data_IF_063854454916
#
_entry.id   IF_063854454916
#
_cell.length_a   1.000
_cell.length_b   1.000
_cell.length_c   1.000
_cell.angle_alpha   90.00
_cell.angle_beta   90.00
_cell.angle_gamma   90.00
#
_symmetry.space_group_name_H-M   'P 1'
#
loop_
_entity.id
_entity.type
_entity.pdbx_description
1 polymer ?
#
# COMPACT_ATOMS: atom_id res chain seq x y z
N UNK A 1 0.76 -37.44 -31.71
CA UNK A 1 1.46 -36.50 -31.02
C UNK A 1 0.47 -36.24 -29.86
N UNK A 2 1.22 -37.06 -28.52
CA UNK A 2 0.64 -36.83 -27.28
C UNK A 2 0.61 -34.88 -26.76
N UNK A 3 -0.33 -34.40 -26.80
CA UNK A 3 -1.00 -32.93 -25.79
C UNK A 3 0.27 -33.37 -24.38
N UNK A 4 1.62 -32.42 -24.38
CA UNK A 4 1.97 -31.73 -23.43
C UNK A 4 0.80 -30.82 -22.61
N UNK A 5 0.80 -32.01 -21.25
CA UNK A 5 -0.10 -30.88 -20.08
C UNK A 5 0.41 -29.94 -19.51
N UNK A 6 0.59 -29.05 -19.09
CA UNK A 6 0.95 -28.07 -18.72
C UNK A 6 0.67 -28.19 -17.13
N UNK A 7 2.23 -28.11 -16.89
CA UNK A 7 2.19 -28.91 -15.15
C UNK A 7 1.31 -27.21 -13.88
N UNK A 8 0.68 -28.16 -13.34
CA UNK A 8 0.28 -26.72 -12.07
C UNK A 8 0.88 -26.00 -11.82
N UNK A 9 0.47 -24.80 -11.73
CA UNK A 9 1.42 -23.64 -10.41
C UNK A 9 1.51 -23.92 -9.06
N UNK A 10 0.90 -25.09 -9.14
CA UNK A 10 0.81 -26.04 -7.28
C UNK A 10 2.27 -26.30 -7.40
N UNK A 11 3.27 -26.65 -8.19
CA UNK A 11 4.09 -27.15 -8.00
C UNK A 11 5.37 -26.21 -7.83
N UNK A 12 5.18 -24.61 -8.09
CA UNK A 12 5.75 -23.67 -7.88
C UNK A 12 5.74 -23.03 -6.45
N UNK A 13 3.80 -23.31 -5.93
CA UNK A 13 3.89 -23.23 -4.76
C UNK A 13 4.38 -23.94 -3.96
N UNK A 14 4.25 -25.45 -3.80
CA UNK A 14 5.10 -26.43 -2.68
C UNK A 14 6.82 -26.28 -2.46
N UNK A 15 7.04 -25.72 -3.50
CA UNK A 15 8.50 -25.18 -3.16
C UNK A 15 8.99 -24.10 -1.85
N UNK A 16 8.27 -23.38 -2.24
CA UNK A 16 7.68 -21.84 -0.94
C UNK A 16 7.25 -22.23 -0.35
N UNK A 17 6.64 -23.43 0.23
CA UNK A 17 6.23 -23.92 1.95
C UNK A 17 7.29 -25.02 2.41
N UNK A 18 7.94 -25.63 1.66
CA UNK A 18 8.77 -26.50 2.21
C UNK A 18 10.15 -25.67 2.69
N UNK A 19 10.41 -24.75 1.83
CA UNK A 19 11.94 -23.97 2.28
C UNK A 19 11.74 -23.33 3.30
N UNK A 20 9.98 -22.91 4.01
CA UNK A 20 9.87 -22.14 4.64
C UNK A 20 10.64 -22.54 6.19
N UNK A 21 10.19 -23.97 6.40
CA UNK A 21 10.68 -24.81 7.79
C UNK A 21 11.34 -24.82 8.08
N UNK A 22 12.64 -24.68 7.31
CA UNK A 22 13.94 -25.11 7.66
C UNK A 22 15.42 -24.30 8.26
N UNK A 23 15.00 -22.84 7.75
CA UNK A 23 15.96 -22.11 8.26
C UNK A 23 16.02 -21.59 9.63
N UNK A 24 16.45 -21.81 10.53
CA UNK A 24 16.90 -20.85 11.90
C UNK A 24 16.92 -19.39 11.57
N UNK A 25 16.11 -18.62 11.77
CA UNK A 25 16.04 -17.00 11.33
C UNK A 25 17.42 -16.54 12.22
N UNK A 26 18.14 -15.87 11.24
CA UNK A 26 19.40 -15.15 12.38
C UNK A 26 18.29 -14.01 12.71
N UNK A 27 18.65 -13.55 13.80
CA UNK A 27 17.87 -12.29 14.76
C UNK A 27 18.26 -11.25 13.29
N UNK A 28 17.33 -10.53 13.24
CA UNK A 28 17.11 -9.56 12.25
C UNK A 28 17.23 -8.06 12.57
N UNK A 29 18.08 -8.04 13.91
CA UNK A 29 18.43 -6.16 14.56
C UNK A 29 19.56 -6.49 15.07
N UNK A 30 20.83 -6.74 14.28
CA UNK A 30 21.95 -6.56 15.41
C UNK A 30 23.23 -5.35 14.01
N UNK A 31 22.22 -4.99 12.79
CA UNK A 31 23.37 -3.44 12.37
C UNK A 31 22.09 -2.26 12.36
N UNK A 32 21.32 -1.92 13.44
CA UNK A 32 20.74 -0.99 13.55
C UNK A 32 21.52 0.19 14.94
N UNK A 33 22.01 1.45 14.27
CA UNK A 33 22.46 2.21 15.30
C UNK A 33 21.15 2.69 16.05
N UNK A 34 21.75 2.73 17.45
CA UNK A 34 20.54 3.19 18.40
C UNK A 34 19.54 3.96 17.95
N UNK A 35 18.40 3.01 18.45
CA UNK A 35 17.03 3.10 18.08
C UNK A 35 16.52 3.81 19.33
N UNK A 36 16.89 5.23 19.89
CA UNK A 36 16.11 5.96 21.02
C UNK A 36 15.08 5.36 21.67
N UNK A 37 15.04 5.31 22.99
CA UNK A 37 13.87 4.65 23.46
C UNK A 37 12.56 4.61 23.21
N UNK A 38 11.80 3.66 22.95
CA UNK A 38 10.57 3.13 22.13
C UNK A 38 9.58 4.35 22.66
N UNK A 39 9.36 5.16 21.87
CA UNK A 39 8.40 6.15 22.46
C UNK A 39 7.22 5.91 21.57
N UNK A 40 5.70 5.15 22.23
CA UNK A 40 4.60 5.27 21.44
C UNK A 40 3.80 6.18 20.63
N UNK A 41 4.05 7.59 21.72
CA UNK A 41 3.51 8.72 21.11
C UNK A 41 4.12 9.61 19.46
N UNK A 42 5.81 9.11 19.48
CA UNK A 42 6.46 9.10 18.57
C UNK A 42 6.31 8.36 17.07
N UNK A 43 6.24 7.33 17.07
CA UNK A 43 5.17 6.28 16.44
C UNK A 43 4.02 6.65 15.54
N UNK A 44 3.36 7.03 16.53
CA UNK A 44 1.80 7.60 16.34
C UNK A 44 2.12 8.96 15.63
N UNK A 45 2.44 10.25 15.89
CA UNK A 45 2.49 11.46 15.61
C UNK A 45 3.30 11.19 13.71
N UNK A 46 4.20 10.54 13.46
CA UNK A 46 4.81 9.88 12.19
C UNK A 46 3.64 8.83 11.69
N UNK A 47 3.44 8.03 12.25
CA UNK A 47 1.95 7.77 11.24
C UNK A 47 0.61 8.80 10.59
N UNK A 48 0.82 9.81 11.65
CA UNK A 48 -0.50 10.82 11.47
C UNK A 48 0.03 11.85 9.98
N UNK A 49 1.28 12.00 10.73
CA UNK A 49 1.91 12.59 9.36
C UNK A 49 1.72 12.29 8.15
N UNK A 50 2.44 10.83 8.29
CA UNK A 50 2.36 10.01 6.63
C UNK A 50 1.07 9.49 5.89
N UNK A 51 -0.04 9.77 7.30
CA UNK A 51 -1.41 9.50 6.24
C UNK A 51 -1.72 10.78 6.12
N UNK A 52 -1.00 12.11 6.29
CA UNK A 52 -1.33 13.49 6.02
C UNK A 52 -0.78 13.44 4.60
N UNK A 53 0.34 12.87 4.47
CA UNK A 53 1.29 13.14 3.50
C UNK A 53 0.74 12.11 1.75
N UNK A 54 -0.06 10.98 2.03
CA UNK A 54 -0.67 10.37 1.61
C UNK A 54 -1.69 11.24 1.09
N UNK A 55 -2.44 11.43 2.07
CA UNK A 55 -4.06 12.22 1.63
C UNK A 55 -3.40 13.49 0.62
N UNK A 56 -2.38 14.34 1.20
CA UNK A 56 -2.14 15.33 -0.13
C UNK A 56 -1.72 14.71 -1.46
N UNK A 57 -0.60 13.64 -1.54
CA UNK A 57 -0.50 13.31 -2.88
C UNK A 57 -2.15 12.86 -3.40
N UNK A 58 -3.02 11.90 -2.81
CA UNK A 58 -4.05 11.45 -3.39
C UNK A 58 -4.90 12.93 -4.14
N UNK A 59 -4.86 13.79 -3.39
CA UNK A 59 -5.62 15.35 -3.80
C UNK A 59 -4.92 16.08 -4.91
N UNK A 60 -3.61 16.14 -4.52
CA UNK A 60 -2.72 16.33 -5.79
C UNK A 60 -2.85 15.49 -7.18
N UNK A 61 -2.99 14.59 -7.35
CA UNK A 61 -2.93 13.55 -8.08
C UNK A 61 -3.88 14.27 -8.96
N UNK A 62 -5.85 14.53 -8.01
CA UNK A 62 -6.97 14.72 -8.42
C UNK A 62 -6.81 15.76 -9.11
N UNK A 63 -5.99 16.85 -8.56
CA UNK A 63 -6.20 18.36 -8.89
C UNK A 63 -5.35 18.19 -10.48
N UNK A 64 -4.40 17.38 -10.27
CA UNK A 64 -3.32 17.66 -11.70
C UNK A 64 -4.31 16.77 -12.71
N UNK A 65 -4.88 15.85 -12.69
CA UNK A 65 -5.76 14.74 -13.57
C UNK A 65 -6.91 15.71 -14.11
N UNK A 66 -7.15 16.87 -13.77
CA UNK A 66 -8.06 17.61 -14.57
C UNK A 66 -7.52 18.05 -15.91
N UNK A 67 -6.21 18.32 -15.66
CA UNK A 67 -5.49 18.62 -16.95
C UNK A 67 -4.19 17.99 -17.25
N UNK A 68 -4.06 16.68 -16.94
CA UNK A 68 -2.69 16.30 -17.71
C UNK A 68 -3.55 14.57 -16.90
N UNK A 69 -2.88 13.72 -17.93
CA UNK A 69 -3.46 12.44 -17.98
C UNK A 69 -2.79 11.55 -17.12
N UNK A 70 -3.22 10.96 -16.49
CA UNK A 70 -3.01 10.31 -15.57
C UNK A 70 -1.36 9.59 -15.50
N UNK A 71 -1.22 8.70 -16.52
CA UNK A 71 -0.24 8.28 -16.66
C UNK A 71 1.29 8.95 -16.71
N UNK A 72 1.16 10.27 -17.12
CA UNK A 72 1.80 10.85 -16.99
C UNK A 72 2.20 11.58 -15.61
N UNK A 73 1.38 11.97 -14.82
CA UNK A 73 1.39 12.21 -13.09
C UNK A 73 2.15 11.29 -12.45
N UNK A 74 1.70 9.58 -12.62
CA UNK A 74 2.25 8.93 -12.32
C UNK A 74 3.66 8.33 -12.30
N UNK A 75 3.82 8.71 -13.84
CA UNK A 75 5.51 8.96 -14.51
C UNK A 75 6.43 10.12 -13.68
N UNK A 76 5.68 10.68 -13.88
CA UNK A 76 6.82 12.30 -12.96
C UNK A 76 6.93 11.67 -11.25
N UNK A 77 5.86 11.40 -10.58
CA UNK A 77 5.95 11.05 -9.39
C UNK A 77 6.79 9.75 -8.86
N UNK A 78 6.77 8.34 -10.15
CA UNK A 78 7.85 7.36 -9.71
C UNK A 78 9.42 8.03 -10.19
N UNK A 79 9.10 8.84 -11.28
CA UNK A 79 10.68 9.67 -11.48
C UNK A 79 11.20 10.24 -10.19
N UNK A 80 10.10 11.11 -10.03
CA UNK A 80 10.97 12.07 -8.49
C UNK A 80 11.44 11.31 -7.04
N UNK A 81 10.39 10.08 -7.20
CA UNK A 81 10.86 9.50 -6.34
C UNK A 81 12.19 8.15 -6.21
N UNK A 82 12.35 7.89 -7.81
CA UNK A 82 13.71 7.29 -7.75
C UNK A 82 14.35 8.10 -7.79
N UNK A 83 14.88 9.36 -8.24
CA UNK A 83 15.58 10.40 -8.23
C UNK A 83 16.45 10.44 -6.25
N UNK A 84 15.34 10.66 -5.81
CA UNK A 84 15.24 10.50 -4.39
C UNK A 84 16.09 9.22 -3.35
N UNK A 85 15.52 8.27 -4.11
CA UNK A 85 16.06 7.21 -3.72
C UNK A 85 17.60 7.24 -4.34
N UNK A 86 17.79 7.24 -5.63
CA UNK A 86 19.15 7.51 -6.21
C UNK A 86 20.24 8.43 -5.28
N UNK A 87 19.56 9.68 -4.76
CA UNK A 87 20.64 10.82 -4.17
C UNK A 87 20.48 10.88 -2.65
N UNK A 88 19.48 10.02 -2.21
CA UNK A 88 19.91 10.53 -0.75
C UNK A 88 20.21 9.01 -0.42
N UNK A 89 19.41 7.75 -0.73
CA UNK A 89 19.31 6.11 -0.43
C UNK A 89 20.79 5.88 -0.83
N UNK A 90 20.92 5.90 -1.90
CA UNK A 90 22.22 4.88 -2.63
C UNK A 90 23.85 5.25 -2.71
N UNK A 91 23.80 6.47 -1.47
CA UNK A 91 24.85 6.73 -1.29
C UNK A 91 25.66 6.04 0.03
N UNK A 92 24.25 6.11 0.61
CA UNK A 92 24.37 5.11 2.12
C UNK A 92 24.36 3.39 2.19
N UNK A 93 23.46 3.00 1.26
CA UNK A 93 23.86 1.50 0.40
C UNK A 93 24.14 0.72 -0.55
N UNK A 94 24.88 1.48 -1.31
CA UNK A 94 26.00 1.17 -2.56
C UNK A 94 25.35 -0.24 -3.26
N UNK A 95 26.06 -0.81 -3.27
CA UNK A 95 25.68 -2.69 -4.67
C UNK A 95 24.18 -2.87 -3.33
N UNK A 96 24.03 -2.65 -2.21
CA UNK A 96 23.05 -3.48 -1.46
C UNK A 96 21.92 -3.07 -1.87
N UNK A 97 21.55 -1.71 -2.86
CA UNK A 97 20.13 -1.52 -3.03
C UNK A 97 19.73 -2.24 -4.59
N UNK A 98 20.73 -2.50 -4.85
CA UNK A 98 20.08 -3.57 -6.35
C UNK A 98 20.10 -4.87 -6.19
N UNK A 99 21.28 -5.20 -5.37
CA UNK A 99 21.17 -7.04 -4.63
C UNK A 99 19.84 -7.78 -4.15
N UNK A 100 19.20 -7.87 -5.21
CA UNK A 100 17.59 -9.20 -4.45
C UNK A 100 18.14 -10.35 -4.65
N UNK A 101 17.62 -11.43 -4.60
CA UNK A 101 17.65 -12.67 -4.59
C UNK A 101 16.37 -13.41 -5.61
N UNK A 102 14.93 -12.95 -5.11
CA UNK A 102 14.02 -13.64 -6.19
C UNK A 102 13.43 -12.48 -7.37
N UNK A 103 14.20 -11.84 -7.89
CA UNK A 103 14.24 -11.07 -8.97
C UNK A 103 12.76 -10.68 -9.64
N UNK A 104 12.64 -12.20 -9.76
CA UNK A 104 11.27 -12.29 -11.00
C UNK A 104 9.90 -11.78 -9.56
N UNK A 105 9.95 -12.24 -8.54
CA UNK A 105 8.57 -11.89 -7.07
C UNK A 105 8.76 -10.37 -6.94
N UNK A 106 10.66 -9.81 -6.93
CA UNK A 106 10.37 -8.22 -6.47
C UNK A 106 9.79 -7.72 -8.18
N UNK A 107 9.65 -7.61 -9.19
CA UNK A 107 9.29 -7.34 -10.19
C UNK A 107 7.65 -7.39 -10.23
N UNK A 108 7.25 -8.43 -10.02
CA UNK A 108 5.77 -8.77 -10.17
C UNK A 108 4.82 -7.61 -8.64
N UNK A 109 5.96 -7.91 -7.40
CA UNK A 109 5.00 -6.80 -6.46
C UNK A 109 5.44 -5.57 -6.97
N UNK A 110 6.66 -5.04 -7.80
CA UNK A 110 6.89 -3.60 -8.23
C UNK A 110 5.65 -3.26 -9.18
N UNK A 111 5.27 -3.94 -10.39
CA UNK A 111 4.34 -3.76 -11.15
C UNK A 111 2.94 -4.01 -10.82
N UNK A 112 2.90 -4.88 -10.00
CA UNK A 112 1.54 -4.72 -8.70
C UNK A 112 1.42 -3.07 -8.43
N UNK A 113 2.19 -2.40 -7.60
CA UNK A 113 2.40 -1.35 -6.82
C UNK A 113 1.89 -0.43 -7.88
N UNK A 114 2.82 -0.52 -9.12
CA UNK A 114 2.78 0.36 -10.30
C UNK A 114 0.91 0.67 -10.87
N UNK A 115 0.70 -0.63 -10.83
CA UNK A 115 -0.59 -0.79 -11.75
C UNK A 115 -1.59 -0.34 -10.56
N UNK A 116 -1.88 -0.89 -9.44
CA UNK A 116 -2.37 -0.54 -8.19
C UNK A 116 -2.20 1.78 -8.77
N UNK A 117 -1.11 2.20 -8.43
CA UNK A 117 -1.40 3.78 -8.44
C UNK A 117 -1.91 4.18 -9.75
N UNK A 118 -1.60 3.83 -10.87
CA UNK A 118 -2.88 4.20 -11.87
C UNK A 118 -3.55 4.13 -11.77
N UNK A 119 -4.34 2.79 -11.25
CA UNK A 119 -6.06 2.46 -10.92
C UNK A 119 -6.52 3.51 -10.10
N UNK A 120 -5.66 4.18 -9.16
CA UNK A 120 -6.01 4.86 -8.07
C UNK A 120 -6.21 6.18 -8.37
N UNK A 121 -5.27 6.80 -9.76
CA UNK A 121 -5.30 7.86 -10.18
C UNK A 121 -6.74 8.17 -10.93
N UNK A 122 -6.78 7.02 -11.68
CA UNK A 122 -7.97 6.76 -12.76
C UNK A 122 -9.10 6.74 -12.11
N UNK A 123 -8.91 6.27 -10.59
CA UNK A 123 -10.20 6.37 -9.90
C UNK A 123 -10.52 8.10 -8.93
N UNK A 124 -9.59 8.96 -8.97
CA UNK A 124 -9.42 9.86 -8.36
C UNK A 124 -9.71 10.58 -9.21
N UNK A 125 -9.12 10.81 -10.65
CA UNK A 125 -9.47 11.51 -11.62
C UNK A 125 -11.25 11.88 -11.70
N UNK A 126 -12.04 10.55 -11.57
CA UNK A 126 -13.48 10.53 -12.14
C UNK A 126 -14.70 10.11 -10.36
N UNK A 127 -13.63 10.21 -9.53
CA UNK A 127 -14.42 9.95 -8.01
C UNK A 127 -13.79 11.37 -7.02
N UNK A 128 -14.47 11.46 -6.25
CA UNK A 128 -13.87 12.51 -4.50
C UNK A 128 -12.86 11.32 -4.24
N UNK A 129 -11.80 12.73 -3.67
CA UNK A 129 -10.58 11.75 -2.67
C UNK A 129 -10.84 11.16 -1.57
N UNK A 130 -12.21 11.37 -1.01
CA UNK A 130 -12.04 10.68 0.29
C UNK A 130 -13.31 9.27 0.10
N UNK A 131 -14.40 8.75 -0.95
CA UNK A 131 -14.53 7.52 -1.24
C UNK A 131 -13.61 6.72 -1.95
N UNK A 132 -12.41 7.10 -2.79
CA UNK A 132 -11.75 6.60 -3.48
C UNK A 132 -10.90 6.10 -2.46
N UNK A 133 -10.34 7.11 -1.09
CA UNK A 133 -9.31 6.40 -0.35
C UNK A 133 -9.99 5.66 0.59
N UNK A 134 -11.13 6.10 1.01
CA UNK A 134 -12.26 4.94 1.52
C UNK A 134 -12.02 3.47 1.04
N UNK A 135 -12.45 3.43 -0.41
CA UNK A 135 -12.46 1.85 -0.93
C UNK A 135 -11.02 1.12 -1.03
N UNK A 136 -10.02 1.82 -1.29
CA UNK A 136 -8.63 1.61 -1.04
C UNK A 136 -8.51 1.15 0.32
N UNK A 137 -8.91 1.16 1.37
CA UNK A 137 -9.22 0.70 2.76
C UNK A 137 -9.58 -0.49 3.13
N UNK A 138 -10.44 -0.96 2.07
CA UNK A 138 -10.52 -2.53 1.68
C UNK A 138 -9.29 -3.58 1.56
N UNK A 139 -7.79 -3.39 0.72
CA UNK A 139 -7.11 -4.03 0.43
C UNK A 139 -6.45 -4.27 1.92
N UNK A 140 -6.46 -4.05 3.01
CA UNK A 140 -6.06 -4.33 4.57
C UNK A 140 -6.96 -5.65 4.28
N UNK A 141 -8.04 -5.47 4.71
CA UNK A 141 -8.81 -6.68 4.95
C UNK A 141 -8.85 -7.86 4.06
N UNK A 142 -8.60 -7.02 2.82
CA UNK A 142 -8.63 -8.77 1.85
C UNK A 142 -7.28 -9.07 1.71
N UNK A 143 -6.44 -8.91 2.22
CA UNK A 143 -4.84 -9.37 2.78
C UNK A 143 -4.98 -10.39 3.35
N UNK A 144 -6.23 -9.95 4.70
CA UNK A 144 -6.20 -11.06 5.63
C UNK A 144 -6.56 -12.16 5.17
N UNK A 145 -7.57 -11.81 4.06
CA UNK A 145 -8.62 -13.15 3.46
C UNK A 145 -7.73 -14.19 2.33
N UNK A 146 -6.89 -13.27 1.76
CA UNK A 146 -5.81 -13.49 0.62
C UNK A 146 -4.49 -14.18 1.23
N UNK A 147 -4.08 -14.06 2.73
CA UNK A 147 -2.91 -14.17 2.90
C UNK A 147 -2.90 -15.86 3.68
N UNK A 148 -4.09 -16.03 4.56
CA UNK A 148 -4.37 -16.83 5.04
C UNK A 148 -4.41 -18.22 4.24
N UNK A 149 -5.20 -18.41 3.11
CA UNK A 149 -4.66 -19.66 2.48
C UNK A 149 -3.51 -20.02 1.49
N UNK A 150 -2.85 -18.73 1.35
CA UNK A 150 -1.50 -18.57 0.71
C UNK A 150 -0.29 -18.59 1.86
N UNK A 151 -0.21 -18.23 3.03
CA UNK A 151 0.53 -19.02 3.95
C UNK A 151 0.12 -20.11 4.88
N UNK A 152 -0.69 -20.97 4.52
CA UNK A 152 -1.50 -21.80 6.07
C UNK A 152 -1.84 -21.12 7.45
N UNK A 153 -2.50 -19.98 6.88
CA UNK A 153 -3.05 -19.36 8.46
C UNK A 153 -4.05 -19.09 8.24
N UNK A 154 -5.39 -19.90 9.50
CA UNK A 154 -6.24 -20.32 9.50
C UNK A 154 -6.79 -18.65 9.49
N UNK A 155 -8.06 -18.24 9.18
CA UNK A 155 -8.92 -16.95 9.37
C UNK A 155 -9.72 -17.31 10.30
N UNK A 156 -9.79 -16.67 11.31
CA UNK A 156 -10.58 -16.91 12.76
C UNK A 156 -11.67 -16.04 11.67
N UNK A 157 -13.36 -16.57 12.83
CA UNK A 157 -14.79 -15.25 12.01
C UNK A 157 -14.29 -14.09 12.30
N UNK A 158 -13.07 -13.75 12.84
CA UNK A 158 -13.51 -12.20 13.22
C UNK A 158 -12.77 -11.99 11.97
N UNK A 159 -11.64 -12.17 11.21
CA UNK A 159 -11.24 -11.91 10.23
C UNK A 159 -12.41 -12.12 8.88
N UNK A 160 -12.94 -12.65 8.55
CA UNK A 160 -14.19 -12.94 7.86
C UNK A 160 -15.16 -12.28 7.74
N UNK A 161 -15.75 -11.04 9.53
CA UNK A 161 -16.60 -10.09 10.01
C UNK A 161 -16.37 -9.33 9.39
N UNK A 162 -14.57 -8.74 9.41
CA UNK A 162 -14.40 -7.82 9.23
C UNK A 162 -14.39 -7.79 7.86
N UNK A 163 -13.47 -8.36 6.77
CA UNK A 163 -13.73 -8.52 5.41
C UNK A 163 -15.25 -8.07 4.80
N UNK A 164 -16.51 -8.91 5.13
CA UNK A 164 -17.52 -8.54 5.11
C UNK A 164 -18.09 -7.13 5.41
N UNK A 165 -18.06 -6.73 7.05
CA UNK A 165 -18.06 -5.06 6.73
C UNK A 165 -17.16 -4.28 6.34
N UNK A 166 -15.74 -4.61 5.94
CA UNK A 166 -15.35 -3.73 4.77
C UNK A 166 -16.18 -3.81 3.55
N UNK A 167 -16.55 -4.72 2.81
CA UNK A 167 -17.13 -4.50 2.39
C UNK A 167 -18.48 -4.47 1.64
N UNK A 168 -19.18 -4.56 2.87
CA UNK A 168 -20.49 -3.64 3.25
C UNK A 168 -20.34 -2.44 3.23
N UNK A 169 -19.11 -1.67 3.84
CA UNK A 169 -18.81 -0.61 3.38
C UNK A 169 -18.91 0.09 2.56
N UNK A 170 -18.23 -0.79 1.66
CA UNK A 170 -17.68 0.03 -0.10
C UNK A 170 -19.29 -0.38 -0.73
N UNK A 171 -20.39 -1.19 -0.49
CA UNK A 171 -21.30 -1.09 -0.92
C UNK A 171 -22.03 0.09 -0.71
N UNK A 172 -21.96 0.79 0.10
CA UNK A 172 -22.90 1.72 1.17
C UNK A 172 -22.17 2.84 0.17
N UNK A 173 -21.27 3.12 -0.26
CA UNK A 173 -20.08 4.11 -0.67
C UNK A 173 -20.52 3.86 -2.22
N UNK A 174 -20.48 2.92 -3.33
CA UNK A 174 -20.48 2.63 -4.39
C UNK A 174 -21.98 2.17 -5.17
N UNK A 175 -23.10 2.57 -3.47
CA UNK A 175 -24.31 2.40 -4.35
C UNK A 175 -25.04 3.23 -5.58
N UNK A 176 -26.23 2.71 -6.40
CA UNK A 176 -26.65 3.95 -7.18
C UNK A 176 -26.89 4.28 -6.69
N UNK A 177 -27.10 5.87 -7.52
CA UNK A 177 -27.94 6.85 -7.04
C UNK A 177 -26.48 7.28 -5.71
N UNK A 178 -25.45 7.43 -5.09
CA UNK A 178 -24.37 8.03 -5.03
C UNK A 178 -23.72 9.41 -5.67
N UNK A 179 -24.20 9.24 -6.79
CA UNK A 179 -23.60 10.58 -7.79
C UNK A 179 -21.92 10.03 -8.21
N UNK A 180 -22.14 8.87 -7.68
CA UNK A 180 -20.44 8.46 -8.04
C UNK A 180 -20.39 7.63 -9.55
N UNK A 181 -19.11 8.11 -10.96
CA UNK A 181 -19.01 7.34 -11.75
C UNK A 181 -18.98 5.80 -11.61
N UNK A 182 -19.29 4.76 -12.19
CA UNK A 182 -19.43 3.43 -12.07
C UNK A 182 -17.88 3.07 -12.43
N UNK A 183 -17.71 3.60 -13.44
CA UNK A 183 -15.88 3.33 -14.28
C UNK A 183 -15.27 3.71 -12.59
N UNK A 184 -15.38 5.04 -12.40
CA UNK A 184 -14.19 5.62 -11.03
C UNK A 184 -13.99 4.11 -9.88
N UNK A 185 -15.34 3.77 -9.65
CA UNK A 185 -15.52 2.55 -8.96
C UNK A 185 -14.91 0.92 -9.77
N UNK A 186 -14.92 1.17 -10.54
CA UNK A 186 -14.33 -0.30 -11.02
C UNK A 186 -12.59 -0.02 -11.28
N UNK A 187 -11.83 0.94 -11.53
CA UNK A 187 -10.80 1.59 -11.44
C UNK A 187 -10.60 1.40 -9.64
N UNK A 188 -11.39 2.06 -8.75
CA UNK A 188 -10.98 1.75 -7.17
C UNK A 188 -11.10 0.39 -6.46
N UNK A 189 -11.18 -0.81 -7.07
CA UNK A 189 -11.53 -1.89 -6.75
C UNK A 189 -10.41 -2.47 -7.64
N UNK A 190 -10.36 -2.75 -8.87
CA UNK A 190 -9.06 -2.90 -9.62
C UNK A 190 -8.00 -2.73 -8.61
N UNK A 191 -7.92 -1.27 -8.26
CA UNK A 191 -6.57 -0.71 -7.37
C UNK A 191 -6.71 -1.48 -6.14
N UNK A 192 -7.55 -1.97 -5.58
CA UNK A 192 -7.69 -2.88 -4.33
C UNK A 192 -6.90 -4.18 -4.47
N UNK A 193 -7.25 -4.60 -5.82
CA UNK A 193 -6.74 -6.02 -6.29
C UNK A 193 -5.00 -5.87 -6.29
N UNK A 194 -5.06 -4.99 -7.00
CA UNK A 194 -3.59 -4.66 -7.04
C UNK A 194 -2.82 -4.46 -6.02
N UNK A 195 -3.39 -3.79 -5.33
CA UNK A 195 -3.21 -3.07 -3.71
C UNK A 195 -2.89 -4.40 -2.58
N UNK A 196 -3.70 -5.76 -2.85
CA UNK A 196 -3.84 -6.79 -2.32
C UNK A 196 -2.69 -7.83 -2.66
N UNK A 197 -2.53 -7.48 -3.99
CA UNK A 197 -1.12 -8.42 -4.39
C UNK A 197 0.41 -7.87 -3.92
N UNK A 198 0.01 -6.60 -4.46
CA UNK A 198 1.53 -5.90 -3.61
C UNK A 198 1.56 -6.15 -2.37
N UNK A 199 0.93 -5.80 -1.46
CA UNK A 199 0.60 -5.86 0.07
C UNK A 199 1.32 -7.77 0.67
N UNK A 200 0.43 -8.59 -0.28
CA UNK A 200 0.84 -10.06 0.21
C UNK A 200 2.50 -10.71 -0.66
N UNK A 201 2.61 -9.60 -1.50
CA UNK A 201 4.14 -10.46 -2.14
C UNK A 201 5.01 -9.64 -1.43
N UNK A 202 4.66 -8.41 -0.57
CA UNK A 202 5.80 -7.33 0.04
C UNK A 202 6.15 -8.68 1.54
N UNK A 203 4.75 -9.12 2.10
CA UNK A 203 4.74 -10.39 2.97
C UNK A 203 5.75 -11.14 2.77
N UNK A 204 5.28 -12.16 1.25
CA UNK A 204 6.62 -12.75 1.27
C UNK A 204 8.16 -12.31 1.12
N UNK A 205 8.26 -11.20 0.35
CA UNK A 205 9.71 -10.80 0.24
C UNK A 205 10.16 -10.41 1.59
N UNK A 206 9.44 -9.77 2.54
CA UNK A 206 10.21 -9.43 3.39
C UNK A 206 11.14 -10.34 4.65
N UNK A 207 10.65 -11.52 4.35
CA UNK A 207 11.79 -12.62 4.69
C UNK A 207 13.43 -12.82 4.41
N UNK A 208 13.28 -12.44 3.02
CA UNK A 208 14.47 -12.76 1.74
C UNK A 208 14.94 -11.33 1.42
N UNK A 209 14.41 -10.52 1.23
CA UNK A 209 14.73 -9.24 0.69
C UNK A 209 15.01 -7.96 1.75
N UNK A 210 15.45 -7.00 0.93
CA UNK A 210 16.25 -5.53 1.94
C UNK A 210 14.71 -4.70 1.81
N UNK A 211 14.15 -4.29 2.49
CA UNK A 211 13.31 -3.24 2.14
C UNK A 211 13.83 -2.42 1.09
N UNK A 212 14.75 -1.28 1.39
CA UNK A 212 15.16 -0.21 0.67
C UNK A 212 15.23 -0.87 -0.56
N UNK A 213 15.84 -1.96 -0.87
CA UNK A 213 16.00 -2.88 -2.54
C UNK A 213 14.65 -2.82 -3.32
N UNK A 214 13.65 -3.37 -2.35
CA UNK A 214 12.14 -3.42 -2.50
C UNK A 214 11.51 -2.27 -3.06
N UNK A 215 11.80 -1.21 -2.01
CA UNK A 215 11.11 0.55 -2.59
C UNK A 215 12.11 0.78 -4.01
N UNK A 216 13.31 0.64 -3.69
CA UNK A 216 13.93 0.91 -4.85
C UNK A 216 13.62 0.48 -6.36
N UNK A 217 13.62 -1.07 -6.44
CA UNK A 217 12.90 -1.55 -7.74
C UNK A 217 11.75 -0.98 -7.90
N UNK A 218 10.38 -1.17 -6.96
CA UNK A 218 9.30 -0.52 -7.53
C UNK A 218 9.71 0.95 -7.56
N UNK A 219 10.16 2.04 -7.24
CA UNK A 219 10.28 3.23 -7.64
C UNK A 219 10.82 3.04 -9.39
N UNK A 220 11.73 2.22 -9.87
CA UNK A 220 12.28 2.25 -10.91
C UNK A 220 11.36 1.42 -11.89
N UNK A 221 10.96 0.62 -11.36
CA UNK A 221 10.21 -0.51 -12.22
C UNK A 221 8.96 0.84 -13.09
N UNK A 222 8.44 1.69 -11.88
CA UNK A 222 7.34 2.47 -11.97
C UNK A 222 7.79 3.36 -13.22
N UNK A 223 9.31 4.13 -13.18
CA UNK A 223 9.58 5.27 -13.66
C UNK A 223 9.65 4.49 -15.05
N UNK A 224 10.61 3.46 -14.96
CA UNK A 224 10.59 3.20 -16.46
C UNK A 224 9.18 2.63 -17.17
N UNK A 225 8.03 2.01 -16.93
CA UNK A 225 6.82 1.76 -17.34
C UNK A 225 6.00 2.56 -17.27
N UNK A 226 6.09 3.29 -16.90
CA UNK A 226 4.86 5.03 -16.97
C UNK A 226 6.02 5.94 -17.51
N UNK A 227 7.14 6.19 -17.18
CA UNK A 227 7.84 7.02 -18.18
C UNK A 227 8.16 6.65 -19.76
N UNK A 228 7.96 5.43 -20.08
CA UNK A 228 7.71 5.19 -21.64
C UNK A 228 6.33 5.20 -22.23
N UNK A 229 5.11 5.12 -21.20
CA UNK A 229 3.75 5.21 -21.42
C UNK A 229 3.80 6.65 -21.57
N UNK A 230 4.14 7.62 -20.61
CA UNK A 230 4.46 9.25 -20.27
C UNK A 230 4.66 9.81 -22.18
N UNK A 231 5.84 9.26 -22.09
CA UNK A 231 6.52 9.74 -23.74
C UNK A 231 6.00 9.41 -24.98
N UNK A 232 5.16 8.52 -24.57
CA UNK A 232 4.63 8.25 -25.81
C UNK A 232 3.01 9.17 -25.84
N UNK A 233 2.27 9.15 -24.51
CA UNK A 233 1.21 10.19 -24.42
C UNK A 233 1.19 11.27 -24.50
N UNK A 234 2.65 12.19 -24.33
CA UNK A 234 2.67 13.59 -24.32
C UNK A 234 2.45 13.83 -25.39
N UNK A 235 1.46 15.01 -25.38
CA UNK A 235 0.80 15.85 -26.38
C UNK A 235 1.90 17.39 -26.51
N UNK A 236 2.97 17.56 -25.99
CA UNK A 236 4.01 18.38 -26.02
C UNK A 236 3.13 19.84 -24.95
N UNK A 237 2.25 19.21 -24.29
CA UNK A 237 1.48 20.40 -23.13
C UNK A 237 2.80 20.38 -21.98
N UNK A 238 3.28 21.77 -22.13
CA UNK A 238 4.41 22.30 -21.02
C UNK A 238 3.61 22.49 -19.64
N UNK A 239 3.99 21.84 -18.30
CA UNK A 239 3.43 22.18 -17.33
C UNK A 239 3.30 23.69 -16.59
N UNK A 240 3.03 24.73 -16.15
CA UNK A 240 2.37 26.10 -15.50
C UNK A 240 3.81 25.68 -14.40
N UNK A 241 4.88 27.29 -14.10
CA UNK A 241 5.14 26.56 -12.91
C UNK A 241 5.01 26.44 -11.43
N UNK A 242 3.49 26.43 -11.37
CA UNK A 242 2.54 26.21 -10.20
C UNK A 242 2.72 24.37 -10.42
N UNK A 243 1.96 24.01 -11.72
CA UNK A 243 1.85 22.66 -11.67
C UNK A 243 3.12 21.97 -11.40
N UNK A 244 4.51 22.29 -12.26
CA UNK A 244 5.74 21.66 -11.96
C UNK A 244 6.09 21.82 -10.24
N UNK A 245 5.54 22.91 -9.23
CA UNK A 245 5.92 22.31 -8.32
C UNK A 245 4.60 21.24 -7.92
N UNK A 246 3.69 20.94 -8.13
CA UNK A 246 2.69 19.98 -7.89
C UNK A 246 3.20 18.82 -8.39
N UNK A 247 3.91 18.80 -9.41
CA UNK A 247 4.22 17.61 -9.86
C UNK A 247 5.81 16.89 -8.81
N UNK A 248 6.37 17.45 -8.92
CA UNK A 248 7.50 17.63 -7.95
C UNK A 248 7.39 17.02 -6.29
N UNK A 249 6.41 17.42 -6.16
CA UNK A 249 5.55 17.50 -4.76
C UNK A 249 4.96 15.83 -4.26
N UNK A 250 4.74 15.02 -5.53
CA UNK A 250 4.19 14.07 -5.45
C UNK A 250 5.05 12.96 -4.85
N UNK A 251 5.92 12.86 -5.49
CA UNK A 251 7.37 12.13 -4.98
C UNK A 251 8.01 12.27 -3.74
N UNK A 252 7.60 13.84 -3.28
CA UNK A 252 8.45 13.81 -1.79
C UNK A 252 7.26 13.18 -0.79
N UNK A 253 5.91 13.80 -1.35
CA UNK A 253 4.94 13.36 -0.60
C UNK A 253 4.93 11.88 -0.56
N UNK A 254 5.09 10.88 -1.68
CA UNK A 254 5.49 9.66 -1.87
C UNK A 254 6.29 9.00 -1.18
N UNK A 255 7.45 9.70 -0.94
CA UNK A 255 8.85 8.86 -0.60
C UNK A 255 8.76 9.01 1.12
N UNK A 256 8.39 10.71 0.88
CA UNK A 256 8.64 11.17 2.78
C UNK A 256 7.45 10.28 3.37
N UNK A 257 6.13 10.08 3.07
CA UNK A 257 5.09 9.27 3.69
C UNK A 257 5.68 7.80 3.73
N UNK A 258 6.18 7.14 2.98
CA UNK A 258 6.88 6.07 2.97
C UNK A 258 7.60 5.92 4.04
N UNK A 259 9.09 7.00 3.99
CA UNK A 259 9.78 7.16 5.13
C UNK A 259 9.59 7.03 6.40
N UNK A 260 8.34 7.84 6.58
CA UNK A 260 7.54 8.03 7.98
C UNK A 260 7.03 7.24 8.61
N UNK A 261 6.12 6.42 7.36
CA UNK A 261 5.38 5.24 7.78
C UNK A 261 6.01 4.11 8.28
N UNK A 262 7.50 4.04 7.58
CA UNK A 262 8.19 2.87 7.81
C UNK A 262 8.95 2.92 9.22
N UNK A 263 9.49 4.13 9.33
CA UNK A 263 10.20 4.74 10.41
C UNK A 263 9.29 4.60 11.93
N UNK A 264 7.63 5.25 11.79
CA UNK A 264 6.72 4.98 12.88
C UNK A 264 6.69 3.50 13.41
N UNK A 265 6.91 2.25 12.71
CA UNK A 265 6.97 1.09 13.03
C UNK A 265 7.97 1.32 13.84
N UNK A 266 9.12 1.24 14.05
CA UNK A 266 10.51 1.41 15.14
C UNK A 266 9.92 1.68 16.09
N UNK A 267 9.03 2.60 16.08
CA UNK A 267 8.57 3.32 17.73
C UNK A 267 7.15 2.68 18.15
N UNK A 268 6.35 1.88 17.61
CA UNK A 268 5.03 1.52 17.87
C UNK A 268 4.68 0.44 16.76
N UNK A 269 4.09 -0.91 18.05
CA UNK A 269 4.06 -1.90 17.27
C UNK A 269 2.72 -1.64 15.91
N UNK A 270 2.67 -2.75 15.46
CA UNK A 270 1.49 -2.51 13.91
C UNK A 270 0.18 -2.29 14.42
N UNK A 271 0.02 -3.13 15.58
CA UNK A 271 -1.32 -3.05 15.91
C UNK A 271 -2.13 -1.64 16.73
N UNK A 272 -1.04 -0.75 16.87
CA UNK A 272 -1.68 0.72 16.75
C UNK A 272 -1.64 1.64 15.61
N UNK A 273 -0.47 0.98 15.22
CA UNK A 273 -0.49 1.72 13.63
C UNK A 273 -1.60 1.63 12.92
N UNK A 274 -1.98 0.29 12.67
CA UNK A 274 -2.86 0.12 11.56
C UNK A 274 -4.18 1.09 11.49
N UNK A 275 -4.87 0.84 13.13
CA UNK A 275 -6.15 1.91 13.31
C UNK A 275 -5.58 3.42 12.94
N UNK A 276 -4.68 3.58 13.34
CA UNK A 276 -4.12 4.70 13.65
C UNK A 276 -3.84 6.02 11.35
N UNK A 277 -3.72 4.33 11.17
CA UNK A 277 -3.30 4.60 9.46
C UNK A 277 -5.15 5.26 9.10
N UNK A 278 -5.98 4.72 9.21
CA UNK A 278 -7.57 5.30 9.27
C UNK A 278 -7.70 6.48 9.44
N UNK A 279 -7.11 7.65 9.99
CA UNK A 279 -6.67 8.96 9.90
C UNK A 279 -6.64 9.40 8.43
N UNK A 280 -6.12 9.07 7.38
CA UNK A 280 -6.14 9.05 6.05
C UNK A 280 -7.31 9.44 5.50
N UNK A 281 -8.29 8.84 6.46
CA UNK A 281 -9.50 8.98 5.28
C UNK A 281 -10.31 10.62 5.98
N UNK A 282 -10.16 10.91 7.55
CA UNK A 282 -10.31 12.32 7.81
C UNK A 282 -9.60 13.26 6.88
N UNK A 283 -8.31 13.36 6.39
CA UNK A 283 -7.32 13.80 6.04
C UNK A 283 -8.00 14.31 4.34
N UNK A 284 -8.10 12.96 3.75
CA UNK A 284 -9.02 13.12 2.47
C UNK A 284 -9.85 13.58 2.39
N UNK A 285 -11.00 13.16 3.28
CA UNK A 285 -12.22 14.25 3.49
C UNK A 285 -11.93 15.44 3.51
N UNK A 286 -11.24 15.91 4.08
CA UNK A 286 -10.94 17.40 5.08
C UNK A 286 -10.26 18.30 3.34
N UNK A 287 -9.17 17.64 2.72
CA UNK A 287 -8.94 18.10 1.81
C UNK A 287 -9.58 18.08 0.66
N UNK A 288 -10.64 16.70 0.44
CA UNK A 288 -11.44 16.83 -0.41
C UNK A 288 -12.57 18.17 -0.41
N UNK A 289 -12.86 18.61 0.45
CA UNK A 289 -14.21 20.08 1.24
C UNK A 289 -13.08 20.76 1.09
N UNK A 290 -11.93 21.11 1.03
CA UNK A 290 -11.06 22.22 1.50
C UNK A 290 -11.23 22.28 -0.07
N UNK A 291 -10.18 21.73 -0.65
CA UNK A 291 -10.02 22.23 -2.17
C UNK A 291 -11.02 22.01 -3.43
N UNK A 292 -11.50 20.65 -2.90
CA UNK A 292 -12.97 20.84 -4.23
C UNK A 292 -14.14 21.02 -4.13
N UNK A 293 -14.52 21.57 -2.54
CA UNK A 293 -15.71 21.85 -2.10
C UNK A 293 -16.80 20.91 -2.02
N UNK A 294 -16.20 19.27 -2.35
CA UNK A 294 -17.22 18.05 -1.72
C UNK A 294 -16.75 17.85 -0.65
N UNK A 295 -17.97 17.12 0.05
CA UNK A 295 -18.94 16.77 1.18
C UNK A 295 -19.18 15.33 1.14
N UNK A 296 -18.76 14.42 1.58
CA UNK A 296 -19.34 13.20 1.39
C UNK A 296 -20.45 12.96 1.77
N UNK A 297 -22.02 12.42 1.27
CA UNK A 297 -23.09 12.35 1.91
C UNK A 297 -23.05 10.81 3.19
N UNK A 298 -24.35 10.97 3.94
CA UNK A 298 -24.52 10.27 5.05
C UNK A 298 -24.25 9.61 5.13
N UNK A 299 -24.72 8.47 4.14
CA UNK A 299 -23.88 7.06 3.48
C UNK A 299 -22.63 6.89 3.22
N UNK A 300 -22.16 8.04 2.93
CA UNK A 300 -20.36 7.66 2.68
C UNK A 300 -19.99 7.33 3.38
N UNK A 301 -20.49 8.38 4.43
CA UNK A 301 -19.70 8.35 5.58
C UNK A 301 -19.72 7.67 6.35
N UNK A 302 -21.06 7.55 6.50
CA UNK A 302 -21.39 5.78 7.12
C UNK A 302 -20.71 4.62 7.06
N UNK A 303 -21.01 3.97 5.17
CA UNK A 303 -19.85 3.09 4.66
C UNK A 303 -18.36 3.40 4.86
N UNK A 304 -17.58 4.60 5.46
CA UNK A 304 -16.57 4.68 5.62
C UNK A 304 -16.64 4.56 6.88
N UNK A 305 -17.36 5.17 8.15
CA UNK A 305 -16.92 4.88 9.41
C UNK A 305 -16.92 2.84 9.64
N UNK A 306 -17.95 2.11 8.95
CA UNK A 306 -17.86 0.53 8.69
C UNK A 306 -16.44 -0.26 8.27
N UNK A 307 -15.89 0.35 7.14
CA UNK A 307 -14.87 0.53 6.87
C UNK A 307 -13.68 0.72 8.00
N UNK A 308 -13.56 2.01 8.52
CA UNK A 308 -12.84 2.74 9.63
C UNK A 308 -12.97 1.23 10.88
N UNK A 309 -13.74 1.11 10.82
CA UNK A 309 -14.64 0.38 12.28
C UNK A 309 -13.99 -1.48 12.05
N UNK A 310 -14.27 -1.96 10.67
CA UNK A 310 -13.84 -3.12 10.47
C UNK A 310 -12.55 -3.35 10.54
N UNK A 311 -11.54 -2.29 9.88
CA UNK A 311 -10.48 -2.39 9.91
C UNK A 311 -9.43 -2.55 11.29
N UNK A 312 -10.37 -1.98 12.06
CA UNK A 312 -9.82 -1.54 13.45
C UNK A 312 -9.83 -2.62 14.38
N UNK A 313 -11.16 -3.53 14.26
CA UNK A 313 -11.61 -5.05 14.36
C UNK A 313 -10.81 -6.06 14.61
N UNK A 314 -9.95 -5.77 13.19
CA UNK A 314 -8.44 -6.40 12.65
C UNK A 314 -7.47 -6.39 13.56
N UNK A 315 -7.35 -4.89 13.74
CA UNK A 315 -6.09 -4.81 14.44
C UNK A 315 -5.89 -5.54 15.82
N UNK A 316 -6.94 -4.73 16.65
CA UNK A 316 -7.41 -5.23 18.42
C UNK A 316 -7.15 -6.74 18.29
N UNK A 317 -7.78 -7.57 17.60
CA UNK A 317 -8.13 -8.79 17.74
C UNK A 317 -6.79 -9.42 17.07
N UNK A 318 -6.17 -9.03 16.17
CA UNK A 318 -4.56 -10.08 16.03
C UNK A 318 -3.55 -9.41 17.17
N UNK A 319 -3.93 -8.28 17.89
CA UNK A 319 -3.34 -8.37 19.26
C UNK A 319 -3.31 -9.68 20.38
N UNK A 320 -4.51 -10.03 20.39
CA UNK A 320 -5.77 -11.13 21.18
C UNK A 320 -4.60 -12.68 21.16
N UNK A 321 -4.60 -12.50 19.96
CA UNK A 321 -3.83 -13.85 19.28
C UNK A 321 -2.55 -13.92 19.66
N UNK A 322 -1.76 -13.31 19.60
CA UNK A 322 0.24 -13.02 19.66
C UNK A 322 0.35 -12.96 21.09
N UNK A 323 -1.15 -12.51 21.97
CA UNK A 323 -0.67 -13.12 23.86
C UNK A 323 -1.23 -13.66 24.26
N UNK A 324 -1.35 -15.47 23.50
CA UNK A 324 -1.94 -16.64 23.97
C UNK A 324 -0.46 -17.12 24.75
N UNK A 325 -0.41 -17.79 26.05
CA UNK A 325 0.11 -18.65 26.46
C UNK A 325 1.53 -19.49 26.22
N UNK A 326 2.89 -18.78 26.28
CA UNK A 326 3.71 -19.94 26.02
C UNK A 326 3.20 -21.29 25.97
N UNK A 327 3.20 -22.16 25.72
CA UNK A 327 3.21 -23.68 26.03
C UNK A 327 4.54 -23.89 25.93
N UNK A 328 4.61 -24.25 27.63
CA UNK A 328 6.08 -24.62 28.20
C UNK A 328 6.96 -25.28 27.26
N UNK A 329 8.21 -25.52 26.80
CA UNK A 329 8.87 -26.38 25.74
C UNK A 329 9.11 -27.64 26.92
N UNK A 330 8.64 -28.95 26.10
CA UNK A 330 8.61 -30.03 26.66
C UNK A 330 9.83 -30.35 27.37
N UNK A 331 10.51 -30.49 28.82
CA UNK A 331 11.46 -30.90 29.26
C UNK A 331 11.76 -32.14 29.12
N UNK A 332 13.18 -32.17 28.50
CA UNK A 332 13.61 -33.57 27.83
C UNK A 332 13.98 -34.39 29.20
N UNK A 333 13.78 -34.75 29.72
CA UNK A 333 14.38 -35.80 30.67
C UNK A 333 15.46 -36.75 30.44
#
# INVERSE_FOLDING_TARGET
LPIRTVAPVKCALDEIGSCAVKQRMPSPLQDVPDAGTPSPLRGALLCVAAAFLFACMDATVKYLSANHQVPIIVAVRYLVNCLLMIILVAPLHGRRLVNVHRRGLVLVRACSLAASSLLVGLALQRMPVAETTAINFLAPMLVVVVAGPLLGERIGATGWLAALGGFAGVLLIARPGSGLEAIGISFALAAVAANVAYQVLSRVLAASERTTALLFYTALAGTVIFGAIGLWLWEGRVASGWELLLFLSLGIYGGLGHFLFTAAYRHTPASVLAPLSYVQLLWAGMLGWVIFGHIPDATSLLGMGIIACSGLAIAILSRRSSTGPETPAPRIR
#
